data_IF_620878697534
#
_entry.id   IF_620878697534
#
_cell.length_a   1.000
_cell.length_b   1.000
_cell.length_c   1.000
_cell.angle_alpha   90.00
_cell.angle_beta   90.00
_cell.angle_gamma   90.00
#
_symmetry.space_group_name_H-M   'P 1'
#
loop_
_entity.id
_entity.type
_entity.pdbx_description
1 polymer ?
#
# COMPACT_ATOMS: atom_id res chain seq x y z
N UNK A 1 -10.25 -43.08 1.45
CA UNK A 1 -11.05 -42.38 1.09
C UNK A 1 -10.60 -41.24 0.20
N UNK A 2 -10.85 -41.04 -1.08
CA UNK A 2 -10.06 -40.40 -2.01
C UNK A 2 -10.66 -39.06 -1.80
N UNK A 3 -9.93 -38.10 -1.46
CA UNK A 3 -10.48 -36.55 -1.45
C UNK A 3 -10.22 -36.12 -2.82
N UNK A 4 -11.76 -35.89 -3.35
CA UNK A 4 -12.27 -35.08 -4.69
C UNK A 4 -11.40 -34.00 -4.59
N UNK A 5 -10.34 -34.08 -5.42
CA UNK A 5 -9.48 -32.73 -6.01
C UNK A 5 -11.09 -32.14 -6.44
N UNK A 6 -11.10 -30.84 -5.45
CA UNK A 6 -12.03 -29.57 -6.01
C UNK A 6 -11.40 -29.38 -7.79
N UNK A 7 -12.47 -29.75 -8.50
CA UNK A 7 -12.30 -29.25 -10.47
C UNK A 7 -12.26 -27.24 -10.25
N UNK A 8 -11.38 -27.19 -10.18
CA UNK A 8 -10.99 -25.49 -9.90
C UNK A 8 -11.01 -25.09 -11.01
N UNK A 9 -12.61 -24.84 -11.35
CA UNK A 9 -13.03 -23.78 -12.84
C UNK A 9 -12.34 -23.04 -12.98
N UNK A 10 -11.38 -23.22 -13.94
CA UNK A 10 -10.60 -21.91 -15.04
C UNK A 10 -10.97 -21.41 -15.48
N UNK A 11 -12.25 -20.64 -14.93
CA UNK A 11 -13.19 -19.31 -15.84
C UNK A 11 -13.25 -17.85 -14.49
N UNK A 12 -11.77 -17.16 -15.02
CA UNK A 12 -11.87 -15.84 -14.61
C UNK A 12 -12.89 -15.07 -15.25
N UNK A 13 -13.82 -15.30 -16.54
CA UNK A 13 -14.88 -14.68 -16.63
C UNK A 13 -16.19 -15.45 -16.71
N UNK A 14 -16.36 -15.81 -15.36
CA UNK A 14 -17.43 -16.72 -14.55
C UNK A 14 -17.28 -15.97 -13.26
N UNK A 15 -16.87 -15.26 -13.07
CA UNK A 15 -16.46 -14.10 -11.54
C UNK A 15 -16.70 -13.52 -11.62
N UNK A 16 -17.87 -12.93 -10.98
CA UNK A 16 -18.47 -11.09 -11.02
C UNK A 16 -16.84 -9.80 -10.70
N UNK A 17 -16.57 -9.13 -11.38
CA UNK A 17 -15.45 -8.30 -11.58
C UNK A 17 -15.46 -7.05 -10.48
N UNK A 18 -16.87 -6.68 -9.81
CA UNK A 18 -16.61 -5.98 -8.57
C UNK A 18 -16.45 -6.74 -7.05
N UNK A 19 -16.61 -7.84 -6.81
CA UNK A 19 -16.26 -8.65 -5.70
C UNK A 19 -14.61 -8.76 -5.94
N UNK A 20 -14.01 -9.25 -6.97
CA UNK A 20 -12.88 -9.71 -7.43
C UNK A 20 -11.93 -8.19 -7.45
N UNK A 21 -12.64 -6.96 -8.09
CA UNK A 21 -11.53 -5.93 -7.89
C UNK A 21 -11.34 -5.29 -5.94
N UNK A 22 -12.54 -5.62 -5.05
CA UNK A 22 -13.09 -5.59 -3.93
C UNK A 22 -11.38 -6.19 -3.15
N UNK A 23 -11.41 -7.63 -4.04
CA UNK A 23 -10.32 -8.76 -3.01
C UNK A 23 -8.85 -7.87 -3.52
N UNK A 24 -8.90 -7.44 -4.60
CA UNK A 24 -7.83 -6.68 -4.85
C UNK A 24 -7.42 -5.89 -4.58
N UNK A 25 -8.17 -5.06 -3.64
CA UNK A 25 -7.84 -3.88 -2.75
C UNK A 25 -7.51 -3.87 -1.68
N UNK A 26 -7.73 -4.98 -1.07
CA UNK A 26 -7.16 -5.89 0.73
C UNK A 26 -5.57 -5.92 0.59
N UNK A 27 -5.00 -5.34 1.69
CA UNK A 27 -3.61 -5.79 1.44
C UNK A 27 -3.28 -7.20 1.60
N UNK A 28 -1.81 -7.44 0.78
CA UNK A 28 -1.26 -8.72 0.97
C UNK A 28 -2.42 -9.69 -0.70
N UNK A 29 -3.45 -9.16 -1.08
CA UNK A 29 -3.97 -9.83 -2.12
C UNK A 29 -3.83 -9.00 -3.35
N UNK A 30 -3.43 -10.08 -4.59
CA UNK A 30 -2.63 -10.05 -5.59
C UNK A 30 -3.62 -10.93 -6.78
N UNK A 31 -3.06 -10.60 -7.98
CA UNK A 31 -3.81 -11.12 -9.24
C UNK A 31 -3.57 -12.91 -9.25
N UNK A 32 -2.16 -13.30 -8.33
CA UNK A 32 -1.57 -13.96 -8.26
C UNK A 32 -2.30 -15.18 -7.28
N UNK A 33 -2.43 -15.01 -6.37
CA UNK A 33 -3.02 -15.47 -4.93
C UNK A 33 -4.91 -15.31 -4.82
N UNK A 34 -5.10 -14.52 -5.78
CA UNK A 34 -6.91 -14.25 -5.72
C UNK A 34 -7.81 -15.36 -6.21
N UNK A 35 -6.83 -16.19 -7.28
CA UNK A 35 -8.22 -17.62 -7.75
C UNK A 35 -8.03 -18.25 -6.60
N UNK A 36 -7.09 -18.54 -5.51
CA UNK A 36 -6.95 -19.71 -4.59
C UNK A 36 -7.88 -18.83 -3.51
N UNK A 37 -8.68 -18.15 -3.77
CA UNK A 37 -8.77 -17.55 -2.48
C UNK A 37 -10.58 -17.37 -2.96
N UNK A 38 -10.86 -17.12 -4.17
CA UNK A 38 -12.09 -17.17 -4.70
C UNK A 38 -12.51 -18.58 -4.80
N UNK A 39 -11.93 -19.98 -5.19
CA UNK A 39 -12.20 -21.09 -4.51
C UNK A 39 -12.07 -21.69 -3.78
N UNK A 40 -11.61 -21.59 -2.79
CA UNK A 40 -11.63 -21.77 -1.63
C UNK A 40 -12.24 -21.29 -0.40
N UNK A 41 -13.28 -20.32 -0.65
CA UNK A 41 -13.79 -19.43 0.14
C UNK A 41 -15.24 -18.27 -0.94
N UNK A 42 -16.51 -19.23 -0.61
CA UNK A 42 -17.55 -18.43 -1.10
C UNK A 42 -17.86 -16.87 -0.43
N UNK A 43 -17.63 -16.48 0.43
CA UNK A 43 -18.00 -14.96 0.49
C UNK A 43 -16.69 -14.30 2.02
N UNK A 44 -16.59 -13.15 1.60
CA UNK A 44 -16.15 -12.24 2.15
C UNK A 44 -16.23 -12.48 4.21
N UNK A 45 -17.20 -13.03 4.69
CA UNK A 45 -17.67 -13.69 6.05
C UNK A 45 -17.04 -14.93 6.19
N UNK A 46 -16.96 -15.93 5.08
CA UNK A 46 -15.56 -17.08 4.90
C UNK A 46 -14.10 -16.26 5.65
N UNK A 47 -13.98 -15.45 4.25
CA UNK A 47 -12.35 -15.50 4.88
C UNK A 47 -12.21 -14.89 6.00
N UNK A 48 -13.23 -13.64 6.64
CA UNK A 48 -13.25 -13.33 7.46
C UNK A 48 -12.79 -14.00 8.95
N UNK A 49 -13.52 -15.22 8.81
CA UNK A 49 -13.61 -16.88 9.69
C UNK A 49 -12.36 -17.54 10.26
N UNK A 50 -11.66 -17.70 8.60
CA UNK A 50 -10.29 -18.24 8.49
C UNK A 50 -9.25 -17.13 9.73
N UNK A 51 -8.58 -18.34 10.47
CA UNK A 51 -7.00 -18.63 11.32
C UNK A 51 -6.03 -17.77 10.38
N UNK A 52 -5.41 -16.72 10.62
CA UNK A 52 -4.42 -16.70 10.17
C UNK A 52 -3.26 -17.28 9.27
N UNK A 53 -3.44 -18.65 9.51
CA UNK A 53 -2.44 -19.57 8.90
C UNK A 53 -3.08 -19.94 7.99
N UNK A 54 -4.36 -20.27 7.90
CA UNK A 54 -5.36 -21.09 7.09
C UNK A 54 -4.79 -19.74 5.60
N UNK A 55 -5.23 -18.94 5.96
CA UNK A 55 -4.62 -17.57 4.83
C UNK A 55 -3.36 -17.53 4.33
N UNK A 56 -2.42 -17.83 5.35
CA UNK A 56 -0.67 -18.32 4.87
C UNK A 56 -1.26 -19.43 3.60
N UNK A 57 -1.46 -20.32 4.20
CA UNK A 57 -1.86 -21.66 3.29
C UNK A 57 -2.67 -21.00 1.39
N UNK A 58 -3.43 -19.92 1.69
CA UNK A 58 -3.64 -19.62 0.46
C UNK A 58 -3.52 -18.84 -0.13
N UNK A 59 -2.81 -17.71 0.75
CA UNK A 59 -1.93 -17.05 -0.15
C UNK A 59 -0.46 -17.00 -0.36
N UNK A 60 0.03 -18.49 -0.01
CA UNK A 60 1.32 -18.48 -0.27
C UNK A 60 2.48 -17.98 0.48
N UNK A 61 2.09 -17.00 1.33
CA UNK A 61 3.29 -15.99 1.94
C UNK A 61 3.00 -15.47 3.20
N UNK A 62 3.57 -15.76 3.99
CA UNK A 62 3.44 -15.36 5.42
C UNK A 62 2.98 -13.71 5.47
N UNK A 63 3.86 -13.08 5.18
CA UNK A 63 3.65 -11.56 5.06
C UNK A 63 2.63 -10.79 5.02
N UNK A 64 1.88 -11.22 3.70
CA UNK A 64 0.63 -10.88 2.97
C UNK A 64 -0.35 -11.29 3.07
N UNK A 65 -0.57 -12.66 4.52
CA UNK A 65 -1.37 -13.22 5.16
C UNK A 65 -1.73 -12.42 6.70
N UNK A 66 0.00 -11.96 7.10
CA UNK A 66 -0.18 -11.24 8.33
C UNK A 66 -1.01 -10.01 8.31
N UNK A 67 -0.80 -9.13 6.97
CA UNK A 67 -1.05 -7.72 6.01
C UNK A 67 -2.80 -8.01 5.85
N UNK A 68 -3.11 -9.67 5.65
CA UNK A 68 -4.39 -9.28 5.47
C UNK A 68 -5.40 -9.67 6.94
N UNK A 69 -4.95 -10.25 7.63
CA UNK A 69 -5.80 -11.18 8.89
C UNK A 69 -5.75 -10.08 9.82
N UNK A 70 -4.51 -9.35 9.64
CA UNK A 70 -4.34 -7.76 10.43
C UNK A 70 -5.91 -6.75 9.99
N UNK A 71 -5.79 -6.31 9.01
CA UNK A 71 -6.57 -5.58 7.76
C UNK A 71 -8.39 -5.97 8.46
N UNK A 72 -8.54 -7.22 8.40
CA UNK A 72 -9.79 -7.85 8.89
C UNK A 72 -10.16 -8.25 10.49
N UNK A 73 -9.16 -8.05 11.32
CA UNK A 73 -9.15 -8.42 12.77
C UNK A 73 -9.41 -7.13 13.46
N UNK A 74 -8.35 -6.42 13.24
CA UNK A 74 -8.02 -4.77 13.88
C UNK A 74 -8.69 -3.88 13.67
N UNK A 75 -9.80 -3.18 14.88
CA UNK A 75 -10.45 -2.69 14.31
C UNK A 75 -10.17 -0.70 14.77
N UNK A 76 -10.16 -0.69 13.11
CA UNK A 76 -9.85 0.67 12.99
C UNK A 76 -10.57 1.79 13.71
N UNK A 77 -9.58 1.70 14.73
CA UNK A 77 -9.96 3.57 15.57
C UNK A 77 -9.68 4.74 14.76
N UNK A 78 -11.08 5.45 14.54
CA UNK A 78 -10.97 6.25 13.63
C UNK A 78 -10.01 7.88 14.08
N UNK A 79 -8.92 8.00 13.15
CA UNK A 79 -8.37 9.37 13.75
C UNK A 79 -8.97 10.33 14.14
N UNK A 80 -8.94 10.27 15.14
CA UNK A 80 -9.73 11.52 15.86
C UNK A 80 -9.39 12.71 15.08
N UNK A 81 -9.87 13.37 14.40
CA UNK A 81 -9.25 14.48 13.65
C UNK A 81 -9.33 16.17 14.64
N UNK A 82 -8.46 16.40 15.06
CA UNK A 82 -8.50 17.33 16.77
C UNK A 82 -8.40 18.55 16.06
N UNK A 83 -9.89 18.71 15.96
CA UNK A 83 -9.91 20.70 16.31
C UNK A 83 -8.98 21.51 17.13
N UNK A 84 -8.80 21.93 16.75
CA UNK A 84 -8.15 23.15 17.44
C UNK A 84 -9.33 23.87 17.86
N UNK A 85 -9.21 25.39 18.23
CA UNK A 85 -8.16 26.30 18.73
C UNK A 85 -8.02 26.51 20.32
N UNK A 86 -7.07 27.40 20.92
CA UNK A 86 -6.81 27.95 22.09
C UNK A 86 -5.95 28.10 23.35
N UNK A 87 -5.05 28.43 23.62
CA UNK A 87 -4.46 29.02 25.19
C UNK A 87 -4.55 28.26 26.36
N UNK A 88 -3.70 27.94 27.06
CA UNK A 88 -2.08 28.36 27.04
C UNK A 88 -1.01 27.34 28.23
N UNK A 89 -0.68 27.59 28.85
CA UNK A 89 0.63 29.03 29.28
C UNK A 89 1.99 28.83 29.19
N UNK A 90 3.06 29.30 29.74
CA UNK A 90 4.20 29.25 30.36
C UNK A 90 5.22 28.39 30.56
N UNK A 91 6.13 29.06 29.77
CA UNK A 91 7.69 28.84 30.21
C UNK A 91 8.58 29.87 28.95
N UNK A 92 9.17 30.95 29.26
CA UNK A 92 10.51 31.39 28.24
C UNK A 92 11.55 30.94 29.51
N UNK A 93 12.49 30.82 28.44
CA UNK A 93 13.95 31.14 29.19
C UNK A 93 14.56 31.71 27.98
N UNK A 94 15.29 32.89 28.22
CA UNK A 94 16.01 33.94 27.82
C UNK A 94 17.00 32.77 26.69
N UNK A 95 17.64 33.72 25.57
CA UNK A 95 18.91 34.00 25.58
C UNK A 95 19.45 33.04 24.35
N UNK A 96 19.06 33.35 22.80
CA UNK A 96 20.45 33.17 22.02
C UNK A 96 20.38 33.67 20.81
N UNK A 97 21.50 34.67 20.56
CA UNK A 97 21.35 35.38 19.37
C UNK A 97 21.26 35.30 18.17
N UNK A 98 19.74 36.10 16.95
CA UNK A 98 19.57 35.93 15.57
C UNK A 98 20.90 35.73 14.66
N UNK A 99 21.75 35.04 14.62
CA UNK A 99 22.52 35.20 13.69
C UNK A 99 22.10 35.29 12.43
N UNK A 100 22.16 36.70 11.43
CA UNK A 100 21.46 37.27 10.22
C UNK A 100 22.60 36.36 9.17
N UNK A 101 23.06 35.42 8.46
CA UNK A 101 23.53 35.69 7.41
C UNK A 101 23.20 35.77 6.50
N UNK A 102 23.37 37.21 5.83
CA UNK A 102 22.78 37.87 4.34
C UNK A 102 23.95 37.29 3.40
N UNK A 103 23.27 36.08 2.20
CA UNK A 103 23.84 35.93 1.44
C UNK A 103 22.86 36.33 0.01
N UNK A 104 24.03 37.53 -0.32
CA UNK A 104 22.76 37.97 -1.76
C UNK A 104 23.92 36.60 -3.16
N UNK A 105 22.52 35.75 -3.29
CA UNK A 105 22.99 34.75 -4.71
C UNK A 105 22.86 35.71 -5.69
N UNK A 106 24.07 35.75 -6.26
CA UNK A 106 23.55 36.20 -8.26
C UNK A 106 23.44 35.50 -8.50
N UNK A 107 22.55 35.29 -9.38
CA UNK A 107 22.28 34.04 -10.81
C UNK A 107 23.62 34.55 -11.70
N UNK A 108 23.93 33.29 -12.29
CA UNK A 108 25.14 33.55 -13.03
C UNK A 108 24.27 32.78 -14.45
N UNK A 109 23.93 33.41 -15.81
CA UNK A 109 23.80 32.83 -16.77
C UNK A 109 23.58 31.48 -17.05
N UNK A 110 22.90 30.49 -18.32
CA UNK A 110 22.72 29.59 -18.31
C UNK A 110 23.28 29.99 -19.41
N UNK A 111 24.66 28.98 -19.76
CA UNK A 111 25.03 28.49 -20.85
C UNK A 111 24.73 26.97 -21.58
N UNK A 112 23.98 27.49 -22.97
CA UNK A 112 23.60 26.18 -23.73
C UNK A 112 24.95 25.25 -23.59
N UNK A 113 24.46 23.78 -23.74
CA UNK A 113 25.32 22.94 -24.16
C UNK A 113 25.63 22.73 -26.04
N UNK A 114 26.56 22.96 -26.30
CA UNK A 114 26.90 22.98 -27.86
C UNK A 114 26.35 21.72 -28.43
N UNK A 115 25.62 21.78 -29.69
CA UNK A 115 25.78 20.65 -30.22
C UNK A 115 27.01 19.87 -30.81
N UNK A 116 27.07 18.80 -30.30
CA UNK A 116 28.23 18.42 -30.98
C UNK A 116 27.68 17.28 -32.77
N UNK A 117 28.01 17.70 -33.44
CA UNK A 117 28.04 17.41 -34.69
C UNK A 117 29.06 16.20 -34.95
N UNK A 118 28.05 15.35 -35.65
CA UNK A 118 28.31 13.79 -35.88
C UNK A 118 29.13 13.81 -37.21
N UNK A 119 30.36 13.37 -37.60
CA UNK A 119 31.10 13.52 -38.95
C UNK A 119 30.35 12.04 -39.59
N UNK A 120 29.49 11.73 -40.78
CA UNK A 120 29.05 11.11 -41.41
C UNK A 120 30.29 10.57 -42.04
N UNK A 121 30.86 8.73 -41.74
CA UNK A 121 31.82 8.47 -42.55
C UNK A 121 30.72 7.73 -43.62
N UNK A 122 31.74 8.34 -44.87
CA UNK A 122 31.32 7.64 -46.06
C UNK A 122 31.98 6.39 -46.55
#
# INVERSE_FOLDING_TARGET
MLLHLKDGSENLDEYNSEPVDMLLRMPGITWKNYKCIVENVQSLKQLTELSERRIEELLGNQKAAHDLYKFLHEEHLPDTEASGPSSSSSSLPSGRPRMHLAGKGKRKAAAQPKLTEFPLKK
#
